data_IF_614951887649
#
_entry.id   IF_614951887649
#
_cell.length_a   1.000
_cell.length_b   1.000
_cell.length_c   1.000
_cell.angle_alpha   90.00
_cell.angle_beta   90.00
_cell.angle_gamma   90.00
#
_symmetry.space_group_name_H-M   'P 1'
#
loop_
_entity.id
_entity.type
_entity.pdbx_description
1 polymer ?
#
# COMPACT_ATOMS: atom_id res chain seq x y z
N UNK A 1 -26.21 73.87 9.09
CA UNK A 1 -25.15 73.10 9.32
C UNK A 1 -23.70 73.99 8.98
N UNK A 2 -23.06 74.29 10.08
CA UNK A 2 -21.95 74.74 10.21
C UNK A 2 -20.70 74.04 9.72
N UNK A 3 -19.88 74.29 8.83
CA UNK A 3 -18.70 73.78 8.23
C UNK A 3 -18.23 73.34 9.18
N UNK A 4 -17.83 73.73 10.56
CA UNK A 4 -17.27 72.65 11.59
C UNK A 4 -17.94 71.61 12.02
N UNK A 5 -19.20 71.30 11.84
CA UNK A 5 -19.75 69.93 11.88
C UNK A 5 -19.37 68.97 11.41
N UNK A 6 -19.17 69.70 9.79
CA UNK A 6 -18.62 68.35 8.67
C UNK A 6 -17.52 67.77 8.59
N UNK A 7 -16.96 69.07 9.30
CA UNK A 7 -15.63 68.29 9.26
C UNK A 7 -15.19 67.51 10.57
N UNK A 8 -15.77 67.55 11.33
CA UNK A 8 -15.75 66.71 12.77
C UNK A 8 -16.32 65.18 12.46
N UNK A 9 -17.54 65.19 11.50
CA UNK A 9 -18.23 63.77 10.81
C UNK A 9 -17.21 63.31 9.73
N UNK A 10 -16.67 63.85 9.04
CA UNK A 10 -15.31 63.45 7.58
C UNK A 10 -13.78 62.91 8.64
N UNK A 11 -13.64 63.65 9.48
CA UNK A 11 -12.65 62.82 10.68
C UNK A 11 -13.26 61.33 11.19
N UNK A 12 -13.99 61.28 11.95
CA UNK A 12 -14.78 60.77 12.56
C UNK A 12 -15.01 58.83 11.86
N UNK A 13 -15.20 59.58 10.37
CA UNK A 13 -15.21 58.22 9.29
C UNK A 13 -13.88 57.83 8.87
N UNK A 14 -12.83 58.14 9.20
CA UNK A 14 -11.60 57.87 8.88
C UNK A 14 -10.32 56.78 10.30
N UNK A 15 -11.43 57.02 10.86
CA UNK A 15 -10.98 56.02 12.45
C UNK A 15 -11.55 54.78 12.02
N UNK A 16 -12.00 54.10 10.73
CA UNK A 16 -12.62 53.03 10.72
C UNK A 16 -11.56 51.74 11.47
N UNK A 17 -11.56 51.03 12.02
CA UNK A 17 -10.03 50.22 12.54
C UNK A 17 -10.05 49.52 10.92
N UNK A 18 -8.99 49.48 10.61
CA UNK A 18 -8.76 48.55 9.31
C UNK A 18 -8.05 47.38 10.05
N UNK A 19 -9.49 46.26 10.16
CA UNK A 19 -9.02 44.88 10.55
C UNK A 19 -8.01 44.67 9.86
N UNK A 20 -7.13 44.91 10.14
CA UNK A 20 -5.67 43.65 9.79
C UNK A 20 -6.35 42.60 9.95
N UNK A 21 -6.68 41.89 8.67
CA UNK A 21 -7.12 40.32 9.25
C UNK A 21 -5.62 39.82 9.62
N UNK A 22 -5.17 39.89 10.64
CA UNK A 22 -4.25 38.89 11.39
C UNK A 22 -4.13 37.96 10.42
N UNK A 23 -3.20 37.79 9.64
CA UNK A 23 -3.23 36.33 8.68
C UNK A 23 -3.25 35.30 9.96
N UNK A 24 -4.35 34.80 9.88
CA UNK A 24 -4.33 33.22 10.68
C UNK A 24 -3.47 32.65 10.48
N UNK A 25 -2.12 32.11 10.87
CA UNK A 25 -1.44 31.76 11.20
C UNK A 25 -1.65 30.37 10.56
N UNK A 26 -1.44 30.31 8.92
CA UNK A 26 -1.99 29.19 7.77
C UNK A 26 -1.44 27.79 8.51
N UNK A 27 -2.16 27.17 9.03
CA UNK A 27 -1.84 25.98 10.04
C UNK A 27 -1.63 24.90 8.79
N UNK A 28 -0.09 24.69 9.30
CA UNK A 28 0.23 24.09 7.96
C UNK A 28 -0.30 22.28 8.38
N UNK A 29 -0.48 22.27 7.25
CA UNK A 29 -1.41 20.89 7.27
C UNK A 29 -0.35 19.78 7.58
N UNK A 30 -0.65 18.65 8.01
CA UNK A 30 -0.05 17.54 8.62
C UNK A 30 -0.57 16.33 7.84
N UNK A 31 0.48 15.76 7.19
CA UNK A 31 0.07 13.98 6.32
C UNK A 31 1.00 13.23 7.32
N UNK A 32 -0.41 12.40 7.23
CA UNK A 32 0.03 10.81 8.51
C UNK A 32 0.49 10.22 6.88
N UNK A 33 1.84 9.42 6.58
CA UNK A 33 2.03 8.28 6.40
C UNK A 33 2.22 7.18 6.68
N UNK A 34 1.12 5.98 6.36
CA UNK A 34 1.22 4.85 7.13
C UNK A 34 1.72 3.69 6.20
N UNK A 35 2.98 3.50 6.56
CA UNK A 35 3.60 1.95 5.83
C UNK A 35 3.35 0.41 6.61
N UNK A 36 3.12 -0.63 5.98
CA UNK A 36 2.95 -1.84 6.78
C UNK A 36 4.95 -2.41 6.27
N UNK A 37 5.71 -1.74 5.92
CA UNK A 37 7.08 -2.14 5.32
C UNK A 37 8.07 -1.91 6.70
N UNK A 38 9.58 -1.58 6.14
CA UNK A 38 10.19 -1.32 6.86
C UNK A 38 11.21 0.33 6.17
N UNK A 39 12.03 0.97 7.03
CA UNK A 39 12.16 2.44 6.52
C UNK A 39 13.43 2.21 5.90
N UNK A 40 13.71 0.86 5.63
CA UNK A 40 15.44 0.67 4.63
C UNK A 40 15.33 0.85 3.13
N UNK A 41 16.42 0.90 2.47
CA UNK A 41 16.24 0.80 1.09
C UNK A 41 15.84 -0.06 0.70
N UNK A 42 15.59 -1.63 0.90
CA UNK A 42 15.02 -2.56 0.42
C UNK A 42 13.40 -2.53 0.62
N UNK A 43 13.43 -2.06 0.71
CA UNK A 43 11.34 -1.94 1.14
C UNK A 43 10.97 -0.82 -0.25
N UNK A 44 9.54 -1.91 -0.49
CA UNK A 44 8.70 -1.37 -1.46
C UNK A 44 8.10 0.27 -0.77
N UNK A 45 8.10 0.55 0.51
CA UNK A 45 7.85 1.76 1.30
C UNK A 45 8.37 2.86 0.93
N UNK A 46 9.64 2.52 0.97
CA UNK A 46 10.91 3.83 0.68
C UNK A 46 10.46 4.03 -1.34
N UNK A 47 10.11 3.01 -1.79
CA UNK A 47 9.61 3.33 -3.34
C UNK A 47 8.68 4.28 -3.68
N UNK A 48 7.81 4.05 -2.83
CA UNK A 48 6.56 4.98 -2.89
C UNK A 48 6.60 6.59 -2.54
N UNK A 49 7.61 6.37 -0.87
CA UNK A 49 7.67 8.02 -0.44
C UNK A 49 8.38 8.57 -1.41
N UNK A 50 9.91 7.62 -2.23
CA UNK A 50 10.53 8.76 -3.29
C UNK A 50 9.81 8.72 -4.22
N UNK A 51 8.05 8.82 -4.93
CA UNK A 51 7.98 9.01 -5.84
C UNK A 51 6.70 10.43 -5.47
N UNK A 52 6.27 9.99 -4.02
CA UNK A 52 5.49 10.59 -3.09
C UNK A 52 5.72 12.30 -3.02
N UNK A 53 7.01 12.08 -2.41
CA UNK A 53 7.98 13.12 -1.86
C UNK A 53 7.32 14.54 -3.16
N UNK A 54 8.62 13.77 -3.88
CA UNK A 54 8.60 14.61 -5.25
C UNK A 54 7.18 15.74 -6.03
N UNK A 55 6.33 14.30 -6.19
CA UNK A 55 4.97 14.76 -6.54
C UNK A 55 4.39 15.55 -5.59
N UNK A 56 4.27 15.72 -4.50
CA UNK A 56 3.58 16.72 -3.36
C UNK A 56 4.58 18.25 -3.75
N UNK A 57 5.70 17.91 -4.35
CA UNK A 57 6.84 19.48 -4.52
C UNK A 57 6.46 20.01 -5.57
N UNK A 58 6.07 19.41 -6.92
CA UNK A 58 5.53 19.71 -8.42
C UNK A 58 4.54 20.86 -7.73
N UNK A 59 3.60 20.38 -6.53
CA UNK A 59 2.03 20.36 -6.65
C UNK A 59 2.29 21.74 -5.57
N UNK A 60 3.55 22.00 -5.42
CA UNK A 60 3.88 23.06 -4.31
C UNK A 60 3.75 23.00 -2.80
N UNK A 61 4.00 21.62 -2.51
CA UNK A 61 4.11 21.16 -0.53
C UNK A 61 5.21 21.22 -1.00
N UNK A 62 5.83 22.20 -0.13
CA UNK A 62 7.05 21.33 0.11
C UNK A 62 7.15 20.93 1.79
N UNK A 63 7.78 20.04 1.92
CA UNK A 63 8.07 19.56 3.83
C UNK A 63 9.07 20.26 4.52
N UNK A 64 8.40 20.95 5.73
CA UNK A 64 8.90 21.61 7.02
C UNK A 64 9.00 23.27 6.12
N UNK A 65 8.10 23.75 5.01
CA UNK A 65 7.58 24.82 4.97
C UNK A 65 5.87 25.21 4.60
N UNK A 66 5.32 24.03 3.91
CA UNK A 66 3.84 24.36 4.33
C UNK A 66 3.15 23.28 4.06
N UNK A 67 4.19 21.83 4.34
CA UNK A 67 3.27 21.04 4.48
C UNK A 67 4.21 20.15 5.79
N UNK A 68 4.00 19.72 6.88
CA UNK A 68 4.55 18.26 7.55
C UNK A 68 4.09 16.89 7.37
N UNK A 69 5.02 16.10 7.44
CA UNK A 69 4.75 15.06 6.68
C UNK A 69 5.64 13.93 8.56
N UNK A 70 4.39 12.78 8.35
CA UNK A 70 4.49 12.07 9.56
C UNK A 70 4.73 10.55 9.09
N UNK A 71 5.62 10.09 9.10
CA UNK A 71 5.83 8.60 8.53
C UNK A 71 5.83 7.64 10.01
N UNK A 72 5.46 6.82 9.52
CA UNK A 72 5.33 5.61 10.33
C UNK A 72 5.48 3.87 9.43
N UNK A 73 6.34 3.19 9.90
CA UNK A 73 6.63 2.38 9.79
C UNK A 73 6.65 0.99 10.41
N UNK A 74 5.63 -0.06 10.28
CA UNK A 74 5.30 -0.89 11.02
C UNK A 74 6.31 -2.55 10.96
N UNK A 75 7.08 -2.33 10.19
CA UNK A 75 7.99 -3.43 9.91
C UNK A 75 7.11 -4.56 9.83
N UNK A 76 6.27 -5.28 8.69
CA UNK A 76 5.49 -5.92 8.62
C UNK A 76 4.79 -6.29 9.90
N UNK A 77 4.33 -5.61 11.26
CA UNK A 77 3.83 -6.04 12.62
C UNK A 77 2.62 -5.69 12.13
N UNK A 78 1.32 -6.53 12.32
CA UNK A 78 -0.01 -5.75 12.16
C UNK A 78 0.05 -4.98 13.33
N UNK A 79 0.17 -5.78 15.04
CA UNK A 79 -0.27 -4.44 15.65
C UNK A 79 0.41 -3.13 15.87
N UNK A 80 1.99 -3.41 15.52
CA UNK A 80 2.36 -2.16 15.63
C UNK A 80 2.05 -1.23 14.41
N UNK A 81 1.33 -1.86 13.13
CA UNK A 81 0.60 -0.74 12.39
C UNK A 81 -0.70 -0.20 13.01
N UNK A 82 -1.43 -0.92 13.59
CA UNK A 82 -2.69 -0.39 13.97
C UNK A 82 -2.48 0.86 15.43
N UNK A 83 -1.32 0.45 16.39
CA UNK A 83 -0.27 1.06 16.96
C UNK A 83 -0.30 2.59 16.39
N UNK A 84 0.42 2.07 15.37
CA UNK A 84 0.92 3.78 14.44
C UNK A 84 -0.57 4.30 13.68
N UNK A 85 -1.10 3.46 13.51
CA UNK A 85 -2.53 4.31 12.99
C UNK A 85 -3.34 5.42 14.05
N UNK A 86 -3.43 4.59 15.46
CA UNK A 86 -4.01 5.14 16.37
C UNK A 86 -3.22 6.99 16.75
N UNK A 87 -1.67 6.23 16.68
CA UNK A 87 -0.87 7.77 16.56
C UNK A 87 -0.95 8.81 15.73
N UNK A 88 -0.97 8.54 14.67
CA UNK A 88 -1.39 9.66 13.79
C UNK A 88 -2.77 10.56 14.19
N UNK A 89 -3.58 9.57 14.31
CA UNK A 89 -5.39 10.23 15.01
C UNK A 89 -4.92 11.21 15.96
N UNK A 90 -3.99 10.08 17.28
CA UNK A 90 -4.14 11.62 18.46
C UNK A 90 -2.78 12.95 18.08
N UNK A 91 -2.28 12.86 17.06
CA UNK A 91 -1.03 13.81 16.37
C UNK A 91 -2.34 14.81 15.87
N UNK A 92 -3.61 14.41 15.55
CA UNK A 92 -4.34 15.17 14.77
C UNK A 92 -3.99 15.55 13.11
N UNK A 93 -3.54 14.34 12.46
CA UNK A 93 -2.95 15.02 11.27
C UNK A 93 -4.41 15.24 10.26
N UNK A 94 -4.02 16.01 9.46
CA UNK A 94 -5.63 16.37 8.33
C UNK A 94 -5.84 15.26 7.47
N UNK A 95 -4.56 14.70 6.97
CA UNK A 95 -5.02 13.37 5.93
C UNK A 95 -3.73 12.12 6.21
N UNK A 96 -4.59 10.71 6.44
CA UNK A 96 -3.65 9.68 6.33
C UNK A 96 -3.43 9.42 5.03
N UNK A 97 -2.09 9.12 4.35
CA UNK A 97 -1.86 8.24 3.14
C UNK A 97 -1.48 6.70 3.98
N UNK A 98 -2.34 6.16 3.11
CA UNK A 98 -1.59 4.73 3.97
C UNK A 98 -1.47 3.57 2.89
N UNK A 99 -0.37 3.06 3.09
CA UNK A 99 0.00 2.28 1.86
C UNK A 99 -0.53 0.20 1.77
N UNK A 100 -1.28 0.42 0.67
CA UNK A 100 -1.85 -1.15 0.55
C UNK A 100 -3.35 -1.21 1.49
N UNK A 101 -3.89 -2.28 1.66
CA UNK A 101 -5.22 -2.61 1.91
C UNK A 101 -4.80 -2.96 3.74
N UNK A 102 -3.88 -3.88 4.24
CA UNK A 102 -3.84 -3.62 5.55
C UNK A 102 -3.51 -2.15 6.47
N UNK A 103 -2.80 -1.57 5.54
CA UNK A 103 -2.49 -0.02 5.95
C UNK A 103 -3.71 0.87 6.05
N UNK A 104 -4.56 1.12 5.05
CA UNK A 104 -5.89 1.31 4.82
C UNK A 104 -6.68 1.23 5.75
N UNK A 105 -6.81 -0.31 6.28
CA UNK A 105 -7.89 -1.23 7.47
C UNK A 105 -7.05 -0.48 8.55
N UNK A 106 -6.08 -0.58 8.96
CA UNK A 106 -5.75 0.15 10.24
C UNK A 106 -6.18 2.08 10.57
N UNK A 107 -6.15 2.25 9.67
CA UNK A 107 -6.10 4.02 9.55
C UNK A 107 -7.70 4.08 9.46
N UNK A 108 -8.47 3.04 9.17
CA UNK A 108 -9.99 2.95 9.20
C UNK A 108 -10.97 2.79 9.86
N UNK A 109 -9.74 1.79 10.90
CA UNK A 109 -10.33 1.31 12.29
C UNK A 109 -10.25 2.46 13.50
N UNK A 110 -8.79 3.19 13.36
CA UNK A 110 -8.47 4.65 14.01
C UNK A 110 -8.86 5.45 14.12
N UNK A 111 -9.96 5.86 12.59
CA UNK A 111 -10.81 6.68 12.73
C UNK A 111 -11.57 7.16 11.59
N UNK A 112 -12.67 7.80 11.45
CA UNK A 112 -13.98 7.48 11.05
C UNK A 112 -14.06 9.21 10.27
N UNK A 113 -13.35 9.95 10.78
CA UNK A 113 -13.08 11.20 10.11
C UNK A 113 -12.05 11.93 9.24
N UNK A 114 -10.90 11.80 9.75
CA UNK A 114 -10.03 11.87 9.22
C UNK A 114 -10.05 11.38 7.52
N UNK A 115 -9.47 11.99 6.42
CA UNK A 115 -9.71 11.50 5.36
C UNK A 115 -8.29 10.48 5.22
N UNK A 116 -8.75 9.34 4.37
CA UNK A 116 -7.76 8.19 4.16
C UNK A 116 -7.52 7.96 2.35
N UNK A 117 -6.23 8.12 2.16
CA UNK A 117 -5.88 8.27 0.47
C UNK A 117 -5.41 6.70 0.79
N UNK A 118 -5.97 5.83 0.20
CA UNK A 118 -5.42 4.63 0.18
C UNK A 118 -4.50 4.13 -0.99
N UNK A 119 -3.37 3.63 -0.73
CA UNK A 119 -2.54 3.51 -2.08
C UNK A 119 -2.58 2.15 -2.68
N UNK A 120 -2.73 1.46 -3.75
CA UNK A 120 -2.34 0.31 -4.36
C UNK A 120 -3.37 -0.32 -3.46
N UNK A 121 -4.52 -0.63 -3.06
CA UNK A 121 -5.64 -1.57 -2.63
C UNK A 121 -5.58 -2.98 -3.57
N UNK A 122 -6.30 -3.90 -3.02
CA UNK A 122 -6.44 -4.92 -3.65
C UNK A 122 -7.95 -5.17 -3.93
N UNK A 123 -8.13 -6.02 -3.04
CA UNK A 123 -9.86 -5.47 -3.61
C UNK A 123 -10.89 -4.65 -1.69
N UNK A 124 -10.72 -3.53 -1.86
CA UNK A 124 -11.47 -2.50 -0.94
C UNK A 124 -12.76 -2.95 -1.09
N UNK A 125 -13.52 -3.63 -1.68
CA UNK A 125 -15.32 -3.61 -1.35
C UNK A 125 -15.12 -4.78 -0.83
N UNK A 126 -14.85 -5.98 -1.26
CA UNK A 126 -14.60 -7.45 -0.73
C UNK A 126 -13.56 -6.94 0.81
N UNK A 127 -12.92 -6.39 0.85
CA UNK A 127 -11.58 -6.40 2.13
C UNK A 127 -12.70 -5.01 3.04
N UNK A 128 -14.18 -4.74 2.71
CA UNK A 128 -14.95 -3.85 3.39
C UNK A 128 -14.34 -2.31 4.03
N UNK A 129 -13.57 -1.96 2.65
CA UNK A 129 -12.86 -1.16 2.68
C UNK A 129 -13.81 0.41 2.71
N UNK A 130 -14.49 0.05 1.10
CA UNK A 130 -15.47 1.11 0.78
C UNK A 130 -16.46 0.77 0.33
N UNK A 131 -17.66 1.17 -0.09
CA UNK A 131 -19.07 0.41 -0.45
C UNK A 131 -18.94 -0.04 -1.84
N UNK A 132 -18.17 0.80 -2.41
CA UNK A 132 -18.05 0.46 -3.97
C UNK A 132 -16.69 0.90 -4.79
N UNK A 133 -16.19 1.07 -5.90
CA UNK A 133 -14.90 1.69 -6.46
C UNK A 133 -15.84 2.94 -7.01
N UNK A 134 -16.78 3.13 -7.52
CA UNK A 134 -17.30 4.54 -8.16
C UNK A 134 -17.80 5.47 -6.72
N UNK A 135 -18.33 4.99 -5.67
CA UNK A 135 -18.74 5.45 -4.45
C UNK A 135 -18.06 4.92 -3.15
N UNK A 136 -16.66 5.48 -2.77
CA UNK A 136 -16.54 4.69 -1.59
C UNK A 136 -17.48 4.91 -0.53
N UNK A 137 -18.25 6.22 -0.11
CA UNK A 137 -19.42 6.00 0.80
C UNK A 137 -18.94 6.47 2.40
N UNK A 138 -17.56 6.39 2.46
CA UNK A 138 -16.85 6.58 3.70
C UNK A 138 -15.44 7.71 3.66
N UNK A 139 -14.48 7.85 4.84
CA UNK A 139 -13.86 8.32 4.93
C UNK A 139 -12.05 8.22 4.18
N UNK A 140 -12.49 6.85 3.40
CA UNK A 140 -11.07 6.12 2.54
C UNK A 140 -11.70 6.30 1.23
N UNK A 141 -10.81 6.50 0.28
CA UNK A 141 -10.09 6.56 -1.37
C UNK A 141 -9.34 6.20 -1.03
N UNK A 142 -8.64 5.77 -2.83
CA UNK A 142 -7.40 5.85 -3.05
C UNK A 142 -7.38 4.98 -4.61
N UNK A 143 -6.10 4.23 -5.07
CA UNK A 143 -5.98 3.74 -5.92
C UNK A 143 -6.07 1.72 -6.07
N UNK A 144 -6.14 1.11 -6.48
CA UNK A 144 -6.38 -0.37 -6.64
C UNK A 144 -5.27 -0.81 -7.40
N UNK A 145 -5.08 -2.08 -7.47
CA UNK A 145 -4.59 -2.89 -8.56
C UNK A 145 -5.02 -4.33 -9.27
N UNK A 146 -4.79 -4.58 -9.96
CA UNK A 146 -5.13 -6.08 -10.55
C UNK A 146 -4.60 -7.30 -10.29
N UNK A 147 -4.16 -7.27 -8.80
CA UNK A 147 -3.29 -8.58 -8.38
C UNK A 147 -4.12 -9.66 -8.24
N UNK A 148 -4.93 -9.69 -7.31
CA UNK A 148 -5.80 -10.88 -7.40
C UNK A 148 -6.24 -11.78 -8.13
N UNK A 149 -7.03 -10.24 -9.27
CA UNK A 149 -7.09 -11.60 -10.58
C UNK A 149 -6.98 -12.28 -11.72
N UNK A 150 -5.64 -11.68 -11.40
CA UNK A 150 -4.23 -12.36 -12.18
C UNK A 150 -3.65 -13.57 -11.83
N UNK A 151 -4.33 -14.25 -10.55
CA UNK A 151 -3.44 -15.65 -10.02
C UNK A 151 -3.72 -16.40 -10.89
N UNK A 152 -5.07 -17.42 -11.09
CA UNK A 152 -5.23 -17.86 -12.27
C UNK A 152 -4.62 -17.48 -13.62
N UNK A 153 -4.51 -17.04 -13.89
CA UNK A 153 -3.96 -15.98 -15.43
C UNK A 153 -2.57 -16.77 -15.24
N UNK A 154 -1.45 -16.35 -14.01
CA UNK A 154 -0.58 -16.59 -13.85
C UNK A 154 0.21 -17.86 -14.15
N UNK A 155 -0.47 -18.36 -13.56
CA UNK A 155 -0.52 -20.51 -13.32
C UNK A 155 -0.97 -20.73 -14.67
N UNK A 156 -1.94 -20.08 -15.32
CA UNK A 156 -1.90 -20.68 -17.32
C UNK A 156 -0.57 -20.62 -17.87
N UNK A 157 -0.01 -19.06 -17.78
CA UNK A 157 0.90 -18.25 -18.21
C UNK A 157 2.55 -19.70 -17.90
N UNK A 158 2.54 -19.82 -16.47
CA UNK A 158 3.95 -20.51 -16.02
C UNK A 158 3.31 -22.14 -16.72
N UNK A 159 2.42 -22.46 -17.14
CA UNK A 159 2.03 -23.88 -17.72
C UNK A 159 2.45 -24.12 -19.12
N UNK A 160 1.97 -22.89 -19.56
CA UNK A 160 2.63 -22.73 -20.93
C UNK A 160 4.49 -22.73 -21.08
N UNK A 161 4.67 -21.78 -20.59
CA UNK A 161 6.14 -22.01 -20.07
C UNK A 161 6.75 -23.17 -20.11
N UNK A 162 6.39 -23.91 -19.07
CA UNK A 162 6.90 -25.17 -18.50
C UNK A 162 5.74 -26.19 -19.03
N UNK A 163 6.11 -26.85 -20.31
CA UNK A 163 5.23 -28.08 -20.65
C UNK A 163 5.14 -29.18 -19.91
N UNK A 164 6.15 -29.89 -18.86
CA UNK A 164 6.16 -30.81 -17.57
C UNK A 164 5.67 -30.47 -16.60
N UNK A 165 5.26 -29.33 -16.65
CA UNK A 165 4.91 -28.39 -15.13
C UNK A 165 3.76 -29.53 -14.65
N UNK A 166 4.00 -30.27 -13.62
CA UNK A 166 3.39 -30.80 -12.74
C UNK A 166 2.72 -30.96 -11.09
N UNK A 167 4.01 -29.74 -10.28
CA UNK A 167 3.62 -29.22 -9.36
C UNK A 167 4.03 -28.21 -8.84
N UNK A 168 3.36 -27.10 -8.86
CA UNK A 168 3.61 -25.67 -8.33
C UNK A 168 3.66 -25.16 -6.83
N UNK A 169 4.48 -24.51 -6.39
CA UNK A 169 4.55 -24.16 -5.35
C UNK A 169 3.71 -22.59 -5.27
N UNK A 170 3.18 -22.11 -4.58
CA UNK A 170 2.38 -20.90 -4.17
C UNK A 170 3.21 -20.16 -2.87
N UNK A 171 4.27 -19.06 -3.13
CA UNK A 171 4.84 -18.02 -2.27
C UNK A 171 3.31 -16.90 -1.88
N UNK A 172 2.93 -17.32 -0.80
CA UNK A 172 2.15 -15.62 -0.73
C UNK A 172 1.90 -15.37 1.18
N UNK A 173 1.61 -14.36 1.08
CA UNK A 173 1.80 -13.37 2.28
C UNK A 173 0.57 -13.73 3.23
N UNK A 174 0.33 -14.22 4.33
CA UNK A 174 -1.33 -14.99 5.14
C UNK A 174 -2.43 -13.44 5.36
N UNK A 175 -1.12 -12.61 5.27
CA UNK A 175 -2.15 -11.10 6.35
C UNK A 175 -1.69 -9.94 4.72
N UNK A 176 -1.80 -10.44 3.27
CA UNK A 176 -1.31 -9.25 2.74
C UNK A 176 -2.66 -8.18 2.22
N UNK A 177 -3.46 -9.14 2.20
CA UNK A 177 -4.91 -8.43 2.38
C UNK A 177 -6.21 -8.86 3.17
N UNK A 178 -7.37 -8.56 2.95
CA UNK A 178 -8.33 -9.00 4.15
C UNK A 178 -8.79 -10.47 3.69
N UNK A 179 -9.15 -11.32 4.45
CA UNK A 179 -9.54 -12.30 4.99
C UNK A 179 -10.38 -12.99 3.52
N UNK A 180 -11.30 -12.51 3.02
CA UNK A 180 -12.52 -12.20 2.11
C UNK A 180 -11.06 -12.91 0.43
N UNK A 181 -10.59 -11.09 0.46
CA UNK A 181 -9.90 -11.42 -0.54
C UNK A 181 -8.53 -12.61 -0.82
N UNK A 182 -7.91 -12.74 0.43
CA UNK A 182 -7.10 -14.02 0.47
C UNK A 182 -8.08 -15.21 -0.01
N UNK A 183 -8.61 -15.44 0.96
CA UNK A 183 -9.49 -16.85 0.26
C UNK A 183 -9.65 -16.91 -1.35
N UNK A 184 -10.73 -15.98 -1.16
CA UNK A 184 -10.63 -15.78 -2.96
C UNK A 184 -9.37 -16.38 -4.03
N UNK A 185 -8.36 -15.23 -3.49
CA UNK A 185 -7.26 -15.65 -4.79
C UNK A 185 -6.49 -17.27 -4.63
N UNK A 186 -6.98 -17.57 -3.21
CA UNK A 186 -6.35 -19.45 -2.92
C UNK A 186 -7.57 -20.10 -4.05
N UNK A 187 -8.60 -19.85 -3.63
CA UNK A 187 -9.53 -20.60 -4.47
C UNK A 187 -9.36 -20.79 -5.58
N UNK A 188 -9.31 -19.21 -6.39
CA UNK A 188 -8.81 -19.08 -7.59
C UNK A 188 -8.11 -20.03 -8.16
N UNK A 189 -6.41 -19.83 -7.48
CA UNK A 189 -5.72 -20.79 -7.91
C UNK A 189 -5.61 -22.23 -7.84
N UNK A 190 -6.21 -22.56 -6.81
CA UNK A 190 -6.79 -23.81 -6.68
C UNK A 190 -7.51 -24.80 -7.97
N UNK A 191 -8.87 -24.07 -8.09
CA UNK A 191 -9.48 -23.92 -9.53
C UNK A 191 -8.61 -24.23 -10.48
N UNK A 192 -8.18 -23.08 -10.60
CA UNK A 192 -7.30 -23.28 -11.52
C UNK A 192 -6.24 -24.35 -12.08
N UNK A 193 -5.41 -24.82 -11.11
CA UNK A 193 -4.53 -25.77 -10.92
C UNK A 193 -5.34 -27.13 -11.02
N UNK A 194 -6.37 -27.55 -10.31
CA UNK A 194 -7.66 -28.45 -10.76
C UNK A 194 -7.58 -28.45 -12.20
N UNK A 195 -7.95 -27.28 -13.17
CA UNK A 195 -8.40 -27.53 -14.15
C UNK A 195 -7.05 -27.72 -15.59
N UNK A 196 -5.69 -27.22 -14.98
CA UNK A 196 -4.55 -27.58 -15.99
C UNK A 196 -4.32 -29.06 -15.09
N UNK A 197 -4.37 -29.45 -14.52
CA UNK A 197 -4.26 -30.68 -14.22
C UNK A 197 -2.85 -30.85 -13.02
N UNK A 198 -2.24 -29.75 -12.36
CA UNK A 198 -1.52 -29.36 -11.45
C UNK A 198 -1.54 -29.59 -10.06
N UNK A 199 -0.80 -30.02 -9.23
CA UNK A 199 -0.77 -30.16 -8.14
C UNK A 199 -0.03 -28.60 -7.35
N UNK A 200 -0.81 -28.28 -6.26
CA UNK A 200 -0.52 -26.85 -5.19
C UNK A 200 0.03 -27.39 -4.58
N UNK A 201 1.26 -26.42 -3.77
CA UNK A 201 2.07 -26.56 -2.53
C UNK A 201 1.63 -25.45 -2.34
N UNK A 202 1.03 -24.94 -1.16
CA UNK A 202 0.41 -23.78 -0.75
C UNK A 202 1.49 -23.08 0.65
N UNK A 203 2.63 -22.17 0.23
CA UNK A 203 3.62 -21.97 1.14
C UNK A 203 3.56 -20.53 1.94
N UNK A 204 3.43 -20.51 3.21
CA UNK A 204 3.06 -18.99 3.43
C UNK A 204 4.27 -18.86 3.74
N UNK A 205 4.71 -17.35 3.82
CA UNK A 205 5.42 -16.63 4.33
C UNK A 205 5.07 -15.06 5.12
N UNK A 206 5.14 -14.88 6.38
CA UNK A 206 4.48 -13.89 7.05
C UNK A 206 5.24 -12.58 7.06
N UNK A 207 6.67 -13.26 7.05
CA UNK A 207 7.63 -12.07 6.88
C UNK A 207 9.09 -12.25 6.18
N UNK A 208 10.09 -11.51 5.56
CA UNK A 208 11.29 -11.43 5.11
C UNK A 208 11.86 -13.40 5.65
N UNK A 209 11.50 -13.11 7.30
CA UNK A 209 13.01 -14.36 7.66
C UNK A 209 12.51 -15.62 7.25
N UNK A 210 11.17 -15.85 6.77
CA UNK A 210 10.19 -16.95 6.51
C UNK A 210 10.64 -17.52 5.09
N UNK A 211 11.62 -16.76 4.08
CA UNK A 211 11.80 -16.70 2.85
C UNK A 211 12.76 -18.58 3.08
N UNK A 212 13.93 -18.42 3.77
CA UNK A 212 14.59 -19.32 3.91
C UNK A 212 14.05 -20.58 4.04
N UNK A 213 13.27 -20.60 4.88
CA UNK A 213 12.47 -22.16 5.62
C UNK A 213 11.17 -22.06 4.06
N UNK A 214 10.46 -21.34 3.67
CA UNK A 214 9.77 -21.67 2.65
C UNK A 214 10.66 -22.22 1.49
N UNK A 215 11.45 -21.81 1.02
CA UNK A 215 12.39 -22.19 0.18
C UNK A 215 12.83 -23.89 0.20
N UNK A 216 13.09 -23.87 1.43
CA UNK A 216 13.68 -25.01 2.07
C UNK A 216 12.32 -26.06 2.09
N UNK A 217 10.91 -25.85 2.20
CA UNK A 217 9.58 -26.62 1.71
C UNK A 217 9.84 -26.67 0.47
N UNK A 218 9.67 -25.64 -0.13
CA UNK A 218 9.46 -25.98 -1.66
C UNK A 218 9.95 -26.87 -2.35
N UNK A 219 11.73 -27.29 -2.17
CA UNK A 219 12.67 -27.66 -2.35
C UNK A 219 12.21 -28.78 -2.19
N UNK A 220 11.63 -29.18 -0.62
CA UNK A 220 11.91 -30.84 -0.58
C UNK A 220 10.30 -31.42 -1.06
N UNK A 221 9.25 -30.50 -1.14
CA UNK A 221 8.42 -31.33 -1.76
C UNK A 221 8.53 -31.15 -3.84
N UNK A 222 9.55 -30.91 -4.30
CA UNK A 222 10.38 -30.94 -5.37
C UNK A 222 9.44 -30.04 -6.53
N UNK A 223 8.76 -28.85 -6.30
CA UNK A 223 8.30 -27.90 -7.29
C UNK A 223 8.92 -28.21 -8.19
N UNK A 224 7.81 -27.86 -9.67
CA UNK A 224 8.19 -27.50 -11.21
C UNK A 224 8.43 -26.23 -11.27
N UNK A 225 7.77 -25.28 -10.10
CA UNK A 225 8.21 -23.95 -10.79
C UNK A 225 7.20 -23.44 -9.39
N UNK A 226 7.36 -22.08 -9.62
CA UNK A 226 6.57 -20.97 -8.40
C UNK A 226 6.30 -20.37 -9.05
N UNK A 227 5.06 -19.57 -8.44
CA UNK A 227 3.68 -18.17 -8.52
C UNK A 227 4.18 -17.42 -6.99
N UNK A 228 4.64 -16.69 -7.13
CA UNK A 228 4.83 -15.49 -6.08
C UNK A 228 3.41 -14.36 -5.87
N UNK A 229 2.53 -14.95 -5.62
CA UNK A 229 1.40 -13.89 -4.76
C UNK A 229 1.64 -12.36 -4.72
N UNK A 230 0.95 -11.38 -5.38
CA UNK A 230 1.27 -10.28 -5.22
C UNK A 230 0.89 -9.61 -3.56
N UNK A 231 2.23 -9.09 -3.26
CA UNK A 231 2.16 -8.50 -1.51
C UNK A 231 3.26 -7.39 -1.53
N UNK A 232 2.65 -6.70 -0.63
CA UNK A 232 4.03 -5.53 -0.35
C UNK A 232 4.61 -5.92 0.41
N UNK A 233 4.89 -6.95 0.77
CA UNK A 233 6.11 -7.79 1.85
C UNK A 233 7.00 -8.27 0.59
N UNK A 234 6.14 -9.24 -0.23
CA UNK A 234 7.22 -10.46 -1.30
C UNK A 234 7.62 -9.25 -2.35
N UNK A 235 6.87 -7.68 -2.75
CA UNK A 235 7.72 -7.17 -3.99
C UNK A 235 8.99 -6.57 -3.21
N UNK A 236 8.97 -6.04 -1.77
CA UNK A 236 10.27 -5.81 -1.53
C UNK A 236 11.23 -6.42 -1.69
N UNK A 237 10.98 -7.96 -1.28
CA UNK A 237 11.63 -9.44 -1.31
C UNK A 237 11.87 -9.88 -2.84
N UNK A 238 12.01 -9.28 -3.81
CA UNK A 238 11.71 -9.92 -5.14
C UNK A 238 13.42 -10.47 -5.33
N UNK A 239 14.12 -9.22 -5.31
CA UNK A 239 16.18 -9.74 -5.49
C UNK A 239 16.25 -11.29 -4.17
N UNK A 240 15.26 -10.98 -3.38
CA UNK A 240 15.77 -12.35 -2.56
C UNK A 240 15.32 -14.31 -3.37
N UNK A 241 14.17 -13.73 -3.56
CA UNK A 241 13.10 -14.38 -3.93
C UNK A 241 14.00 -14.91 -5.18
N UNK A 242 14.01 -13.95 -6.11
CA UNK A 242 14.84 -14.24 -7.51
C UNK A 242 15.98 -15.19 -7.17
N UNK A 243 17.14 -14.37 -6.42
CA UNK A 243 18.16 -15.22 -6.14
C UNK A 243 18.14 -16.50 -5.07
N UNK A 244 16.72 -17.14 -4.56
CA UNK A 244 16.70 -18.31 -3.98
C UNK A 244 15.94 -18.90 -5.32
N UNK A 245 15.65 -18.64 -5.83
CA UNK A 245 14.23 -19.45 -6.99
C UNK A 245 15.36 -19.95 -8.07
N UNK A 246 16.84 -19.57 -8.30
CA UNK A 246 17.42 -19.10 -9.10
C UNK A 246 18.99 -20.19 -8.53
N UNK A 247 18.60 -20.02 -7.45
CA UNK A 247 19.87 -21.33 -6.72
C UNK A 247 19.52 -22.99 -6.76
N UNK A 248 18.06 -22.43 -6.41
CA UNK A 248 16.95 -23.74 -6.41
C UNK A 248 16.59 -24.61 -7.53
N UNK A 249 17.30 -23.89 -8.93
CA UNK A 249 16.65 -23.97 -10.68
C UNK A 249 14.92 -24.39 -10.86
N UNK A 250 14.42 -23.23 -9.87
CA UNK A 250 13.21 -23.06 -10.24
C UNK A 250 12.49 -22.14 -10.63
N UNK A 251 11.87 -22.09 -12.05
CA UNK A 251 11.05 -20.72 -12.78
C UNK A 251 10.17 -20.51 -12.03
N UNK A 252 10.25 -19.13 -11.69
CA UNK A 252 9.28 -18.37 -11.08
C UNK A 252 8.74 -17.49 -12.07
N UNK A 253 7.36 -17.26 -11.17
CA UNK A 253 6.24 -16.25 -11.98
C UNK A 253 6.37 -15.21 -10.80
N UNK A 254 5.91 -13.68 -11.28
CA UNK A 254 6.10 -12.82 -10.70
C UNK A 254 4.57 -11.81 -10.70
N UNK A 255 4.09 -11.19 -9.74
CA UNK A 255 3.38 -10.63 -9.79
C UNK A 255 3.56 -9.01 -10.21
N UNK A 256 4.58 -8.87 -10.65
CA UNK A 256 5.07 -7.03 -11.04
C UNK A 256 6.40 -7.65 -11.91
N UNK A 257 6.77 -6.38 -13.34
CA UNK A 257 7.28 -7.01 -13.92
C UNK A 257 8.84 -6.37 -13.09
N UNK A 258 8.67 -5.29 -12.08
CA UNK A 258 10.00 -5.30 -11.41
C UNK A 258 11.08 -6.28 -11.10
N UNK A 259 10.08 -7.35 -10.85
CA UNK A 259 11.15 -9.02 -10.83
C UNK A 259 11.82 -9.26 -11.43
N UNK A 260 11.64 -8.92 -12.38
CA UNK A 260 12.67 -8.78 -13.51
C UNK A 260 13.63 -8.37 -13.93
N UNK A 261 13.80 -6.96 -13.38
CA UNK A 261 14.83 -6.17 -13.48
C UNK A 261 15.97 -7.01 -12.47
N UNK A 262 15.48 -7.05 -11.29
CA UNK A 262 16.14 -7.91 -9.97
C UNK A 262 16.62 -9.29 -10.15
N UNK A 263 16.47 -10.03 -11.34
CA UNK A 263 16.58 -11.11 -11.68
C UNK A 263 15.74 -12.20 -11.73
N UNK A 264 14.54 -11.58 -11.76
CA UNK A 264 13.53 -12.51 -12.06
C UNK A 264 13.29 -13.46 -13.22
N UNK A 265 12.19 -14.42 -13.44
CA UNK A 265 12.51 -15.38 -14.67
C UNK A 265 11.17 -14.94 -15.78
N UNK A 266 10.40 -14.50 -15.38
CA UNK A 266 8.77 -14.52 -15.71
C UNK A 266 7.56 -13.13 -14.93
N UNK A 267 7.24 -12.56 -15.58
CA UNK A 267 5.93 -11.54 -14.43
C UNK A 267 4.89 -11.68 -15.47
#
# INVERSE_FOLDING_TARGET
MRRREFITLVGGAAAWPITVHAQQAMKIPRIGVLMPGRSDQSDVSLTILNAFIPALRELGFTEGQNVAIERKFAEWDADKLRRMATELVERQVDVIVASSSPAARAAKQATTTIPIVAIAMADPVDDELVASLARPGGNVTGTTFLGPELVSKRLQLLRVIIPGLSRVAVLWHPRAYGERTMAGMLKEIESAAQTLGTKLQLVPAAGPDDLTGAFAAITKERADGLVVFPSPMLFGQYARIATLAANNRLPAMYAAREAIELGGLVS
#
